data_IF_969888523908
#
_entry.id   IF_969888523908
#
_cell.length_a   1.000
_cell.length_b   1.000
_cell.length_c   1.000
_cell.angle_alpha   90.00
_cell.angle_beta   90.00
_cell.angle_gamma   90.00
#
_symmetry.space_group_name_H-M   'P 1'
#
loop_
_entity.id
_entity.type
_entity.pdbx_description
1 polymer ?
#
# COMPACT_ATOMS: atom_id res chain seq x y z
N UNK A 1 19.62 16.05 3.49
CA UNK A 1 17.91 16.32 3.21
C UNK A 1 17.17 15.41 2.38
N UNK A 2 16.13 15.06 2.32
CA UNK A 2 16.03 14.14 1.38
C UNK A 2 15.29 14.69 0.07
N UNK A 3 15.62 16.20 -0.28
CA UNK A 3 15.36 16.48 -1.69
C UNK A 3 13.58 16.36 -2.23
N UNK A 4 12.43 16.43 -1.58
CA UNK A 4 11.71 15.62 -1.96
C UNK A 4 10.69 16.89 -2.75
N UNK A 5 9.80 16.85 -3.78
CA UNK A 5 9.46 17.58 -4.16
C UNK A 5 8.09 18.59 -3.15
N UNK A 6 8.18 19.64 -4.19
CA UNK A 6 7.50 20.77 -3.43
C UNK A 6 5.87 20.51 -2.88
N UNK A 7 5.22 19.30 -3.36
CA UNK A 7 4.16 19.14 -2.96
C UNK A 7 4.23 18.14 -1.64
N UNK A 8 5.46 17.98 -1.06
CA UNK A 8 5.52 17.24 0.13
C UNK A 8 5.79 18.03 1.42
N UNK A 9 6.41 19.32 1.03
CA UNK A 9 6.81 20.48 2.00
C UNK A 9 5.32 21.20 2.46
N UNK A 10 5.45 21.62 3.09
CA UNK A 10 4.66 22.19 4.88
C UNK A 10 3.90 23.75 4.00
N UNK A 11 4.46 24.34 2.83
CA UNK A 11 3.97 25.04 2.35
C UNK A 11 2.74 25.34 1.10
N UNK A 12 1.88 24.43 1.62
CA UNK A 12 0.32 24.56 1.17
C UNK A 12 -0.25 24.18 2.24
N UNK A 13 -1.67 23.02 1.36
CA UNK A 13 -2.60 21.88 2.51
C UNK A 13 -1.78 20.74 2.62
N UNK A 14 -0.63 20.50 2.10
CA UNK A 14 0.31 19.67 2.51
C UNK A 14 1.35 19.39 3.57
N UNK A 15 1.67 18.45 3.79
CA UNK A 15 2.91 18.72 5.05
C UNK A 15 3.08 17.20 5.18
N UNK A 16 3.86 16.75 6.36
CA UNK A 16 5.02 15.62 7.33
C UNK A 16 4.04 15.77 8.16
N UNK A 17 4.22 14.13 9.15
CA UNK A 17 3.99 14.25 10.31
C UNK A 17 4.99 13.34 11.22
N UNK A 18 5.46 13.74 12.73
CA UNK A 18 6.22 12.95 12.86
C UNK A 18 5.41 11.52 13.80
N UNK A 19 5.62 10.20 13.26
CA UNK A 19 4.91 9.40 13.65
C UNK A 19 6.05 8.46 14.90
N UNK A 20 5.36 7.87 16.08
CA UNK A 20 5.94 6.67 17.27
C UNK A 20 6.52 5.81 16.08
N UNK A 21 6.12 5.16 15.02
CA UNK A 21 6.71 3.87 14.58
C UNK A 21 6.09 4.47 12.86
N UNK A 22 6.92 2.98 12.28
CA UNK A 22 6.60 2.99 10.92
C UNK A 22 5.02 2.10 10.58
N UNK A 23 4.79 1.33 11.70
CA UNK A 23 3.62 0.41 11.86
C UNK A 23 2.02 1.71 11.97
N UNK A 24 2.53 2.34 12.94
CA UNK A 24 1.82 3.76 12.86
C UNK A 24 1.37 4.91 11.92
N UNK A 25 2.57 5.07 11.17
CA UNK A 25 2.46 5.49 10.00
C UNK A 25 1.77 4.89 8.65
N UNK A 26 1.86 3.74 8.42
CA UNK A 26 1.36 2.92 7.63
C UNK A 26 -0.26 2.72 8.17
N UNK A 27 -0.52 2.70 9.29
CA UNK A 27 -2.16 2.20 9.71
C UNK A 27 -3.00 3.83 9.36
N UNK A 28 -2.00 4.89 9.48
CA UNK A 28 -3.06 6.49 9.62
C UNK A 28 -2.52 6.34 7.99
N UNK A 29 -2.03 6.05 7.03
CA UNK A 29 -2.14 6.10 5.85
C UNK A 29 -2.64 5.14 5.32
N UNK A 30 -3.27 3.70 5.23
CA UNK A 30 -3.99 3.21 4.98
C UNK A 30 -5.10 3.15 5.63
N UNK A 31 -5.91 3.90 6.89
CA UNK A 31 -7.00 4.34 7.28
C UNK A 31 -7.12 5.54 6.10
N UNK A 32 -6.54 6.41 5.81
CA UNK A 32 -7.33 7.33 4.80
C UNK A 32 -7.22 6.83 3.35
N UNK A 33 -6.89 6.14 2.73
CA UNK A 33 -6.83 5.39 1.75
C UNK A 33 -7.75 4.83 2.02
N UNK A 34 -8.21 3.87 2.64
CA UNK A 34 -9.53 3.30 3.03
C UNK A 34 -10.82 4.18 3.19
N UNK A 35 -10.74 5.24 3.85
CA UNK A 35 -12.04 6.13 3.80
C UNK A 35 -12.11 6.54 2.89
N UNK A 36 -11.28 6.77 2.00
CA UNK A 36 -11.41 7.37 0.69
C UNK A 36 -11.83 6.42 -0.25
N UNK A 37 -11.72 5.29 -0.36
CA UNK A 37 -12.52 4.25 -1.06
C UNK A 37 -13.76 4.10 -0.72
N UNK A 38 -14.03 3.85 0.29
CA UNK A 38 -15.22 3.95 0.38
C UNK A 38 -16.57 5.18 0.28
N UNK A 39 -15.76 6.18 0.42
CA UNK A 39 -16.46 7.12 0.05
C UNK A 39 -16.91 7.10 -1.60
N UNK A 40 -15.52 6.59 -2.34
CA UNK A 40 -16.01 6.63 -3.73
C UNK A 40 -16.96 5.57 -4.75
N UNK A 41 -17.04 4.11 -3.80
CA UNK A 41 -17.53 2.87 -4.01
C UNK A 41 -18.50 2.12 -2.77
N UNK A 42 -18.73 2.68 -1.54
CA UNK A 42 -19.95 2.25 -1.00
C UNK A 42 -19.14 2.03 0.34
N UNK A 43 -19.20 1.92 1.62
CA UNK A 43 -19.13 1.40 2.71
C UNK A 43 -19.17 -0.14 2.79
N UNK A 44 -20.26 -0.80 2.27
CA UNK A 44 -20.25 -1.83 1.98
C UNK A 44 -19.67 -3.02 0.77
N UNK A 45 -18.76 -2.17 0.56
CA UNK A 45 -18.00 -2.94 -0.82
C UNK A 45 -16.20 -2.76 0.12
N UNK A 46 -16.10 -2.31 1.44
CA UNK A 46 -14.83 -2.67 2.02
C UNK A 46 -14.43 -4.14 2.06
N UNK A 47 -14.88 -5.48 1.93
CA UNK A 47 -15.08 -6.60 1.57
C UNK A 47 -14.23 -7.12 0.75
N UNK A 48 -14.58 -5.95 -0.84
CA UNK A 48 -13.95 -6.05 -2.01
C UNK A 48 -12.63 -5.05 -2.40
N UNK A 49 -11.99 -4.55 -1.19
CA UNK A 49 -11.30 -4.14 -1.32
C UNK A 49 -10.01 -4.47 -1.02
N UNK A 50 -8.90 -4.39 -2.41
CA UNK A 50 -7.60 -5.08 -2.60
C UNK A 50 -6.37 -4.23 -2.31
N UNK A 51 -5.40 -4.76 -1.50
CA UNK A 51 -4.12 -4.35 -1.11
C UNK A 51 -2.60 -5.45 -1.62
N UNK A 52 -1.85 -4.70 -2.27
CA UNK A 52 -1.01 -5.31 -2.74
C UNK A 52 0.56 -5.26 -1.79
N UNK A 53 1.47 -5.71 -2.07
CA UNK A 53 3.11 -5.38 -1.65
C UNK A 53 3.70 -6.62 -1.54
N UNK A 54 5.32 -6.32 -1.59
CA UNK A 54 5.93 -7.29 -1.64
C UNK A 54 5.56 -8.03 -1.07
N UNK A 55 6.45 -9.61 -1.19
CA UNK A 55 6.67 -10.55 -0.32
C UNK A 55 7.29 -10.48 1.13
N UNK A 56 8.28 -9.27 0.72
CA UNK A 56 9.27 -8.89 1.81
C UNK A 56 9.13 -7.72 2.67
N UNK A 57 7.61 -7.52 2.72
CA UNK A 57 6.94 -6.67 3.33
C UNK A 57 6.87 -7.00 5.03
N UNK A 58 7.19 -6.40 5.48
CA UNK A 58 7.47 -7.23 7.40
C UNK A 58 5.95 -6.76 7.45
N UNK A 59 6.01 -8.14 8.57
CA UNK A 59 4.53 -8.07 9.22
C UNK A 59 3.69 -7.35 9.61
N UNK A 60 4.10 -6.44 9.77
CA UNK A 60 3.52 -5.33 10.05
C UNK A 60 2.21 -4.67 9.29
N UNK A 61 2.37 -5.35 7.88
CA UNK A 61 1.85 -4.93 6.77
C UNK A 61 0.12 -6.13 7.00
N UNK A 62 0.85 -6.96 7.11
CA UNK A 62 -0.67 -7.78 7.87
C UNK A 62 -1.47 -7.54 8.70
N UNK A 63 -0.34 -7.44 10.14
CA UNK A 63 -0.88 -6.81 11.01
C UNK A 63 -1.86 -5.26 11.00
N UNK A 64 -1.66 -4.61 10.12
CA UNK A 64 -2.37 -3.28 10.09
C UNK A 64 -3.50 -3.35 9.22
N UNK A 65 -3.27 -4.32 7.86
CA UNK A 65 -4.55 -4.38 7.05
C UNK A 65 -5.37 -5.36 7.81
N UNK A 66 -5.48 -5.87 8.84
CA UNK A 66 -6.44 -6.75 10.21
C UNK A 66 -7.09 -5.73 10.82
N UNK A 67 -6.20 -4.55 11.25
CA UNK A 67 -6.56 -3.56 12.11
C UNK A 67 -7.51 -2.61 11.53
N UNK A 68 -7.60 -2.54 9.88
CA UNK A 68 -7.90 -1.40 9.46
C UNK A 68 -9.20 -2.03 8.12
N UNK A 69 -10.18 -3.27 8.99
CA UNK A 69 -11.44 -3.98 8.26
C UNK A 69 -10.85 -4.46 7.09
N UNK A 70 -9.60 -4.83 6.58
CA UNK A 70 -9.26 -5.84 5.29
C UNK A 70 -9.12 -6.68 5.65
N UNK A 71 -9.59 -7.63 5.07
CA UNK A 71 -9.54 -8.99 5.15
C UNK A 71 -8.26 -9.88 4.69
N UNK A 72 -8.10 -10.82 5.79
CA UNK A 72 -6.44 -10.88 4.92
C UNK A 72 -6.57 -12.12 4.01
N UNK A 73 -7.42 -12.51 3.23
CA UNK A 73 -7.58 -13.19 1.93
C UNK A 73 -7.34 -11.95 0.94
N UNK A 74 -7.58 -10.50 0.76
CA UNK A 74 -7.34 -9.40 0.07
C UNK A 74 -6.26 -8.58 0.19
N UNK A 75 -5.65 -9.59 1.11
CA UNK A 75 -3.86 -8.56 0.71
C UNK A 75 -3.34 -9.88 -0.31
N UNK A 76 -2.73 -8.92 -1.00
CA UNK A 76 -1.85 -9.45 -2.01
C UNK A 76 -0.56 -9.50 -2.03
N UNK A 77 0.68 -10.49 -1.27
CA UNK A 77 2.00 -10.15 -1.60
C UNK A 77 2.53 -10.62 -2.99
N UNK A 78 2.55 -10.05 -3.45
CA UNK A 78 3.50 -9.99 -4.95
C UNK A 78 4.68 -10.21 -4.92
N UNK A 79 5.58 -11.45 -5.35
CA UNK A 79 6.47 -12.48 -5.07
C UNK A 79 7.56 -11.18 -5.91
N UNK A 80 8.94 -11.37 -5.39
CA UNK A 80 9.99 -10.52 -5.80
C UNK A 80 11.37 -11.57 -5.57
N UNK A 81 12.13 -11.09 -6.79
CA UNK A 81 13.51 -12.09 -6.92
C UNK A 81 14.74 -11.31 -6.16
N UNK A 82 15.73 -11.80 -5.91
CA UNK A 82 17.03 -11.23 -5.52
C UNK A 82 17.87 -10.29 -6.96
N UNK A 83 17.05 -10.92 -8.18
CA UNK A 83 18.06 -10.86 -8.82
C UNK A 83 17.14 -9.11 -9.33
N UNK A 84 16.27 -9.05 -8.95
CA UNK A 84 15.70 -8.07 -8.81
C UNK A 84 15.62 -6.52 -7.81
N UNK A 85 16.68 -7.14 -6.83
CA UNK A 85 17.12 -6.59 -5.76
C UNK A 85 15.57 -6.21 -5.08
N UNK A 86 14.70 -7.43 -4.88
CA UNK A 86 13.48 -7.46 -4.39
C UNK A 86 12.18 -6.03 -4.84
N UNK A 87 12.93 -5.51 -5.89
CA UNK A 87 11.56 -4.47 -6.28
C UNK A 87 10.64 -5.36 -6.80
N UNK A 88 9.24 -4.69 -6.60
CA UNK A 88 7.79 -5.06 -7.31
C UNK A 88 8.30 -5.10 -8.61
N UNK A 89 7.74 -5.92 -9.38
CA UNK A 89 7.23 -5.76 -11.03
C UNK A 89 6.03 -5.13 -11.16
N UNK A 90 6.13 -4.06 -12.20
CA UNK A 90 5.10 -3.43 -12.44
C UNK A 90 4.25 -4.27 -13.08
N UNK A 91 4.85 -5.21 -14.08
CA UNK A 91 4.05 -6.30 -14.95
C UNK A 91 3.29 -7.21 -13.94
N UNK A 92 3.97 -7.74 -13.12
CA UNK A 92 3.69 -8.77 -11.79
C UNK A 92 2.33 -7.99 -10.89
N UNK A 93 2.66 -6.71 -10.81
CA UNK A 93 1.18 -5.84 -10.28
C UNK A 93 0.40 -6.20 -11.17
N UNK A 94 0.32 -5.83 -12.08
CA UNK A 94 -0.37 -5.41 -13.01
C UNK A 94 -1.62 -6.62 -13.65
N UNK A 95 -0.88 -7.69 -13.58
CA UNK A 95 -1.14 -8.88 -13.95
C UNK A 95 -2.34 -9.45 -12.48
N UNK A 96 -2.11 -9.03 -11.34
CA UNK A 96 -2.62 -9.48 -10.27
C UNK A 96 -3.81 -8.09 -9.96
N UNK A 97 -3.64 -7.20 -10.24
CA UNK A 97 -4.87 -6.46 -10.17
C UNK A 97 -5.90 -6.89 -11.62
N UNK A 98 -5.44 -7.21 -12.45
CA UNK A 98 -6.18 -7.48 -13.59
C UNK A 98 -7.27 -8.85 -13.32
N UNK A 99 -6.35 -10.02 -12.78
CA UNK A 99 -7.09 -10.82 -12.08
C UNK A 99 -8.23 -10.61 -10.86
N UNK A 100 -8.01 -9.86 -10.36
CA UNK A 100 -8.60 -9.01 -9.33
C UNK A 100 -9.99 -8.86 -9.47
N UNK A 101 -9.66 -7.58 -10.68
CA UNK A 101 -11.02 -7.01 -11.13
C UNK A 101 -11.96 -8.23 -12.14
N UNK A 102 -11.22 -8.87 -12.61
CA UNK A 102 -11.90 -10.19 -13.55
C UNK A 102 -12.98 -10.59 -12.19
N UNK A 103 -12.61 -10.76 -10.72
CA UNK A 103 -13.03 -11.70 -9.96
C UNK A 103 -13.95 -10.49 -8.91
N UNK A 104 -14.18 -9.46 -9.89
CA UNK A 104 -15.21 -8.48 -8.67
C UNK A 104 -14.80 -7.74 -7.69
N UNK A 105 -13.11 -8.11 -7.25
CA UNK A 105 -12.24 -6.89 -6.53
C UNK A 105 -11.94 -5.60 -6.65
N UNK A 106 -11.84 -5.09 -6.32
CA UNK A 106 -11.52 -3.87 -6.06
C UNK A 106 -9.89 -3.34 -5.89
N UNK A 107 -8.72 -3.27 -6.64
CA UNK A 107 -7.71 -3.20 -6.81
C UNK A 107 -7.35 -1.49 -6.13
N UNK A 108 -6.54 -1.43 -4.99
CA UNK A 108 -7.18 0.62 -4.24
C UNK A 108 -5.67 0.90 -4.14
N UNK A 109 -4.61 0.25 -3.41
CA UNK A 109 -3.15 0.17 -2.80
C UNK A 109 -2.22 -0.46 -3.01
N UNK A 110 -1.05 -0.15 -3.33
CA UNK A 110 0.34 -1.15 -3.14
C UNK A 110 1.39 0.12 -2.20
N UNK A 111 1.70 -1.32 -1.57
CA UNK A 111 2.90 -1.19 -0.33
C UNK A 111 3.99 -1.62 -0.72
N UNK A 112 5.13 -0.58 -1.23
CA UNK A 112 6.36 -1.33 -1.59
C UNK A 112 7.25 -0.33 -0.35
N UNK A 113 7.83 -1.71 0.29
CA UNK A 113 9.23 -0.89 1.17
C UNK A 113 10.35 -0.47 0.59
N UNK A 114 10.77 0.43 0.66
CA UNK A 114 12.15 1.19 -0.02
C UNK A 114 13.11 0.41 0.63
N UNK A 115 13.76 -0.07 0.07
CA UNK A 115 15.13 -0.79 0.13
C UNK A 115 16.68 0.06 0.29
N UNK A 116 17.72 -0.08 0.69
CA UNK A 116 18.59 0.97 0.09
C UNK A 116 19.75 0.34 -0.93
N UNK A 117 19.14 -0.37 -1.83
CA UNK A 117 19.74 -0.64 -3.25
C UNK A 117 18.62 -0.30 -4.35
N UNK A 118 17.48 1.09 -3.75
CA UNK A 118 16.48 1.88 -4.61
C UNK A 118 17.24 3.19 -4.46
N UNK A 119 17.90 3.02 -3.45
CA UNK A 119 18.38 4.93 -3.01
C UNK A 119 19.44 4.92 -3.97
N UNK A 120 20.09 4.42 -4.75
CA UNK A 120 21.62 4.66 -5.22
C UNK A 120 21.54 4.40 -6.51
#
# INVERSE_FOLDING_TARGET
>A
MLKLPQAFLLLGNVGGVINGSTCEAIMCTLAAVIDKALKDIGEDKIVKLVIYGSNKTHYVLHKVAKLVRISPSNFRPIATSSSADFALSPNDIRMAMEHDLANGLFPYSIVQPLTLQQLV
#
